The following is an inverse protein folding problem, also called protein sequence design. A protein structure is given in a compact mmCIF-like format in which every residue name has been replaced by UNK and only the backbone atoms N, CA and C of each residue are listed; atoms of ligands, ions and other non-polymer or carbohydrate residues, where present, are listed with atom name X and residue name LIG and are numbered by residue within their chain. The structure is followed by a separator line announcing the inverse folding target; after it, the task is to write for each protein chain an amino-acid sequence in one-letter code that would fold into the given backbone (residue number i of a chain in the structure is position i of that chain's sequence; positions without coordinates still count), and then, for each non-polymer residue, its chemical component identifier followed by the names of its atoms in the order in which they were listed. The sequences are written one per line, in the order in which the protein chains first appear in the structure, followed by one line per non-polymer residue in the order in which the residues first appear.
data_IF_475612883379
#
_entry.id   IF_475612883379
#
_cell.length_a   1.000
_cell.length_b   1.000
_cell.length_c   1.000
_cell.angle_alpha   90.00
_cell.angle_beta   90.00
_cell.angle_gamma   90.00
#
_symmetry.space_group_name_H-M   'P 1'
#
loop_
_entity.id
_entity.type
_entity.pdbx_description
1 polymer ?
#
# COMPACT_ATOMS: atom_id res chain seq x y z
N UNK A 1 -13.78 15.78 19.96
CA UNK A 1 -14.35 17.55 20.86
C UNK A 1 -14.08 17.74 19.49
N UNK A 2 -15.15 19.19 19.06
CA UNK A 2 -14.65 20.22 18.23
C UNK A 2 -12.89 21.06 18.69
N UNK A 3 -12.52 21.19 17.25
CA UNK A 3 -11.01 21.54 17.71
C UNK A 3 -11.34 23.07 18.73
N UNK A 4 -12.40 23.90 18.38
CA UNK A 4 -13.02 24.69 19.40
C UNK A 4 -13.02 24.22 20.76
N UNK A 5 -14.05 23.75 21.32
CA UNK A 5 -14.21 23.15 22.31
C UNK A 5 -12.34 22.58 23.18
N UNK A 6 -11.64 22.71 22.39
CA UNK A 6 -10.44 21.67 22.60
C UNK A 6 -9.23 22.90 22.92
N UNK A 7 -9.36 24.09 21.81
CA UNK A 7 -8.93 25.42 22.10
C UNK A 7 -9.45 26.21 23.72
N UNK A 8 -10.49 26.30 23.79
CA UNK A 8 -11.57 26.94 25.03
C UNK A 8 -11.18 26.14 26.23
N UNK A 9 -11.16 25.02 26.13
CA UNK A 9 -10.92 24.06 27.32
C UNK A 9 -9.37 24.46 27.91
N UNK A 10 -8.43 24.48 26.88
CA UNK A 10 -6.70 25.19 26.87
C UNK A 10 -6.44 26.23 27.60
N UNK A 11 -7.41 27.02 26.94
CA UNK A 11 -6.93 28.53 27.31
C UNK A 11 -7.84 28.95 28.69
N UNK A 12 -8.99 28.17 29.13
CA UNK A 12 -9.17 28.17 30.55
C UNK A 12 -8.40 27.64 31.41
N UNK A 13 -8.30 26.02 30.94
CA UNK A 13 -7.24 25.59 32.05
C UNK A 13 -5.44 26.10 32.18
N UNK A 14 -5.00 27.11 31.47
CA UNK A 14 -3.79 27.80 31.38
C UNK A 14 -3.95 28.87 31.94
N UNK A 15 -5.27 29.84 31.85
CA UNK A 15 -5.62 30.98 32.57
C UNK A 15 -4.44 31.81 32.33
N UNK A 16 -4.15 32.76 32.95
CA UNK A 16 -2.98 33.70 32.86
C UNK A 16 -1.63 33.34 31.73
N UNK A 17 -1.55 32.25 31.59
CA UNK A 17 -0.44 31.96 30.96
C UNK A 17 -0.75 31.86 29.16
N UNK A 18 -2.24 31.58 28.63
CA UNK A 18 -2.70 31.81 27.60
C UNK A 18 -2.47 32.42 26.71
N UNK A 19 -2.19 33.48 26.80
CA UNK A 19 -1.32 34.38 26.00
C UNK A 19 -0.10 33.64 25.34
N UNK A 20 0.56 33.67 26.63
CA UNK A 20 2.05 33.13 26.04
C UNK A 20 2.29 31.47 25.34
N UNK A 21 1.36 30.81 25.71
CA UNK A 21 1.15 29.90 25.29
C UNK A 21 0.49 29.98 24.06
N UNK A 22 -0.24 30.33 23.23
CA UNK A 22 -0.54 30.76 21.80
C UNK A 22 -0.10 31.55 20.72
N UNK A 23 1.02 32.12 21.67
CA UNK A 23 2.09 32.71 20.68
C UNK A 23 3.30 32.16 20.26
N UNK A 24 3.73 31.23 21.20
CA UNK A 24 5.10 29.89 21.44
C UNK A 24 4.66 29.02 20.58
N UNK A 25 3.53 28.48 20.67
CA UNK A 25 2.63 28.13 19.61
C UNK A 25 2.57 27.91 18.34
N UNK A 26 2.22 29.08 17.58
CA UNK A 26 2.39 29.96 16.84
C UNK A 26 3.60 30.11 15.82
N UNK A 27 4.58 30.46 16.68
CA UNK A 27 5.80 30.68 16.47
C UNK A 27 6.49 29.31 16.02
N UNK A 28 6.55 28.41 16.93
CA UNK A 28 6.50 26.78 16.57
C UNK A 28 5.87 27.03 15.26
N UNK A 29 4.97 26.60 14.76
CA UNK A 29 4.49 26.28 13.56
C UNK A 29 4.56 26.98 12.26
N UNK A 30 4.73 28.24 12.72
CA UNK A 30 5.72 29.06 11.74
C UNK A 30 7.28 29.06 11.27
N UNK A 31 7.48 28.27 12.50
CA UNK A 31 9.35 27.49 11.99
C UNK A 31 10.29 28.48 12.64
N UNK A 32 9.61 29.41 13.49
CA UNK A 32 10.36 30.42 13.63
C UNK A 32 10.95 30.45 15.43
N UNK A 33 10.64 29.04 15.77
CA UNK A 33 11.27 28.53 17.16
C UNK A 33 11.80 26.98 16.73
N UNK A 34 12.82 26.54 17.00
CA UNK A 34 13.18 24.91 17.18
C UNK A 34 12.41 24.24 18.15
N UNK A 35 12.41 22.44 17.49
CA UNK A 35 11.79 21.64 18.68
C UNK A 35 12.14 22.22 19.75
N UNK A 36 13.50 21.89 20.34
CA UNK A 36 14.23 21.82 21.49
C UNK A 36 13.59 23.25 22.28
N UNK A 37 13.69 24.29 21.82
CA UNK A 37 13.17 25.62 22.57
C UNK A 37 11.79 25.52 22.84
N UNK A 38 11.34 24.83 22.02
CA UNK A 38 9.47 25.05 22.04
C UNK A 38 9.14 23.95 23.15
N UNK A 39 9.81 23.05 23.33
CA UNK A 39 9.56 21.85 24.32
C UNK A 39 9.77 22.22 25.36
N UNK A 40 10.91 22.88 25.89
CA UNK A 40 11.81 23.63 27.14
C UNK A 40 10.45 24.43 27.54
N UNK A 41 9.96 25.22 26.89
CA UNK A 41 9.20 26.78 27.08
C UNK A 41 7.53 25.86 27.39
N UNK A 42 7.41 25.12 27.04
CA UNK A 42 5.90 24.15 26.98
C UNK A 42 6.39 23.80 28.16
N UNK A 43 7.17 22.69 28.11
CA UNK A 43 7.36 21.73 29.43
C UNK A 43 7.04 23.01 31.13
N UNK A 44 7.89 23.75 31.40
CA UNK A 44 7.46 24.97 32.17
C UNK A 44 5.63 25.58 31.89
N UNK A 45 5.12 25.86 31.18
CA UNK A 45 3.58 26.21 30.65
C UNK A 45 2.62 24.97 30.99
N UNK A 46 2.95 23.73 30.58
CA UNK A 46 2.04 22.92 31.04
C UNK A 46 2.47 21.61 32.03
N UNK A 47 2.09 22.41 33.31
CA UNK A 47 2.69 20.83 34.57
C UNK A 47 1.55 20.56 34.65
N UNK A 48 0.39 20.59 34.28
CA UNK A 48 -0.34 19.26 34.52
C UNK A 48 -0.74 18.29 33.74
N UNK A 49 -0.71 17.41 34.09
CA UNK A 49 -1.09 16.11 33.04
C UNK A 49 -2.19 16.29 32.44
N UNK A 50 -3.20 16.81 32.71
CA UNK A 50 -4.38 17.40 32.08
C UNK A 50 -3.80 18.32 30.85
N UNK A 51 -3.27 19.44 31.24
CA UNK A 51 -2.80 20.55 30.00
C UNK A 51 -1.94 19.97 28.86
N UNK A 52 -1.28 18.63 29.25
CA UNK A 52 -0.10 17.91 28.42
C UNK A 52 -1.84 16.96 27.75
N UNK A 53 -2.55 16.83 27.77
CA UNK A 53 -3.65 15.83 27.27
C UNK A 53 -3.90 16.88 26.06
N UNK A 54 -4.55 17.89 26.62
CA UNK A 54 -4.91 18.52 25.91
C UNK A 54 -4.65 19.39 25.08
N UNK A 55 -3.09 19.31 24.90
CA UNK A 55 -2.04 20.11 24.33
C UNK A 55 -1.57 19.61 23.00
N UNK A 56 -2.04 17.84 23.21
CA UNK A 56 -1.48 16.37 22.33
C UNK A 56 -2.65 16.38 21.52
N UNK A 57 -3.84 16.48 22.00
CA UNK A 57 -5.30 16.41 21.49
C UNK A 57 -5.15 17.51 20.71
N UNK A 58 -4.92 18.53 20.65
CA UNK A 58 -5.01 20.01 20.18
C UNK A 58 -4.10 19.57 18.77
N UNK A 59 -2.86 19.09 18.81
CA UNK A 59 -1.77 18.83 17.65
C UNK A 59 -2.05 17.89 16.81
N UNK A 60 -2.85 17.24 17.34
CA UNK A 60 -3.40 15.90 16.75
C UNK A 60 -4.69 16.26 15.38
N UNK A 61 -5.23 17.52 16.20
CA UNK A 61 -6.39 17.82 15.49
C UNK A 61 -6.31 18.66 14.46
N UNK A 62 -5.18 19.17 14.81
CA UNK A 62 -4.38 20.40 14.07
C UNK A 62 -4.16 19.94 12.35
N UNK A 63 -2.73 18.52 12.85
CA UNK A 63 -2.76 17.94 11.80
C UNK A 63 -3.60 16.84 11.07
N UNK A 64 -4.50 16.25 11.25
CA UNK A 64 -5.75 16.18 11.12
C UNK A 64 -6.49 16.48 10.32
N UNK A 65 -6.36 18.19 10.73
CA UNK A 65 -7.47 18.90 9.38
C UNK A 65 -6.52 19.30 8.16
N UNK A 66 -5.00 19.34 8.51
CA UNK A 66 -4.17 19.64 7.79
C UNK A 66 -3.83 18.62 6.97
N UNK A 67 -4.21 17.33 7.23
CA UNK A 67 -4.06 16.16 5.95
C UNK A 67 -5.11 15.92 5.47
N UNK A 68 -6.79 16.54 5.92
CA UNK A 68 -7.88 16.32 5.06
C UNK A 68 -8.09 17.82 4.19
N UNK A 69 -7.45 18.25 4.11
CA UNK A 69 -7.39 19.29 3.22
C UNK A 69 -6.76 18.78 2.08
N UNK A 70 -7.58 18.58 1.16
CA UNK A 70 -6.56 18.50 -0.36
C UNK A 70 -6.75 20.11 -0.76
N UNK A 71 -5.81 20.48 -1.48
CA UNK A 71 -5.92 21.31 -2.10
C UNK A 71 -7.22 21.60 -3.57
N UNK A 72 -7.90 22.44 -2.82
CA UNK A 72 -9.06 23.03 -3.78
C UNK A 72 -8.25 23.63 -5.24
N UNK A 73 -7.66 23.07 -5.42
CA UNK A 73 -7.46 23.12 -7.66
C UNK A 73 -8.56 22.31 -8.10
N UNK A 74 -9.78 23.22 -8.53
CA UNK A 74 -10.76 23.32 -9.73
C UNK A 74 -12.02 23.56 -9.26
N UNK A 75 -12.32 25.42 -8.91
CA UNK A 75 -13.58 25.83 -8.79
C UNK A 75 -13.24 26.70 -10.18
N UNK A 76 -13.62 26.06 -11.27
CA UNK A 76 -15.10 26.78 -12.68
C UNK A 76 -16.12 26.66 -12.33
N UNK A 77 -16.85 27.58 -11.94
CA UNK A 77 -18.11 27.70 -12.02
C UNK A 77 -19.07 27.20 -12.94
N UNK A 78 -20.02 26.47 -12.31
CA UNK A 78 -21.13 26.09 -13.28
C UNK A 78 -22.41 25.39 -12.00
N UNK A 79 -22.81 26.68 -12.14
CA UNK A 79 -24.52 26.29 -11.16
C UNK A 79 -25.01 25.18 -12.24
N UNK A 80 -25.39 24.40 -12.11
CA UNK A 80 -26.25 23.50 -13.14
C UNK A 80 -27.57 23.21 -12.00
N UNK A 81 -28.66 23.40 -12.27
CA UNK A 81 -29.95 23.26 -11.42
C UNK A 81 -30.03 22.07 -10.96
N UNK A 82 -31.11 21.70 -9.91
CA UNK A 82 -31.36 20.46 -8.84
C UNK A 82 -32.73 19.99 -10.01
N UNK A 83 -32.27 19.47 -11.38
CA UNK A 83 -33.52 18.84 -12.09
C UNK A 83 -33.35 17.23 -11.19
N UNK A 84 -34.65 17.27 -10.67
CA UNK A 84 -34.93 15.73 -10.07
C UNK A 84 -34.66 14.07 -11.06
N UNK A 85 -33.36 13.50 -10.43
CA UNK A 85 -33.36 12.01 -10.39
C UNK A 85 -34.42 11.31 -10.67
N UNK A 86 -35.14 10.79 -11.85
CA UNK A 86 -36.33 9.32 -12.13
C UNK A 86 -35.07 8.82 -11.67
N UNK A 87 -35.74 7.79 -10.45
CA UNK A 87 -34.89 6.70 -10.38
C UNK A 87 -35.04 5.89 -11.33
N UNK A 88 -34.17 5.22 -12.14
CA UNK A 88 -34.33 3.74 -12.90
C UNK A 88 -33.54 3.00 -12.09
N UNK A 89 -35.30 1.98 -12.28
CA UNK A 89 -35.07 0.60 -11.30
C UNK A 89 -34.08 -0.18 -12.08
N UNK A 90 -33.25 -1.14 -11.81
CA UNK A 90 -32.65 -2.68 -11.80
C UNK A 90 -33.96 -3.14 -12.59
N UNK A 91 -33.10 -3.51 -13.96
CA UNK A 91 -34.17 -4.08 -14.74
C UNK A 91 -34.45 -5.53 -14.37
N UNK A 92 -35.57 -6.06 -14.33
CA UNK A 92 -35.95 -7.57 -14.35
C UNK A 92 -36.11 -7.81 -15.55
N UNK A 93 -34.92 -8.37 -16.34
CA UNK A 93 -34.98 -9.63 -17.31
C UNK A 93 -34.76 -11.10 -17.28
N UNK A 94 -34.66 -11.40 -18.47
CA UNK A 94 -34.64 -12.68 -18.31
C UNK A 94 -33.07 -13.44 -17.99
N UNK A 95 -32.54 -13.98 -16.93
CA UNK A 95 -31.23 -13.93 -16.69
C UNK A 95 -30.22 -14.51 -17.93
N UNK A 96 -30.86 -15.55 -19.34
CA UNK A 96 -29.82 -15.54 -20.19
C UNK A 96 -29.54 -14.72 -21.27
N UNK A 97 -29.75 -13.42 -21.05
CA UNK A 97 -29.76 -12.50 -22.23
C UNK A 97 -28.40 -11.29 -21.60
N UNK A 98 -27.90 -11.60 -20.04
CA UNK A 98 -26.86 -10.74 -19.65
C UNK A 98 -25.86 -10.93 -20.72
N UNK A 99 -24.78 -12.26 -20.98
CA UNK A 99 -23.82 -12.55 -20.78
C UNK A 99 -23.59 -12.45 -22.59
N UNK A 100 -24.32 -12.56 -23.54
CA UNK A 100 -24.10 -12.60 -25.01
C UNK A 100 -23.87 -10.78 -25.51
N UNK A 101 -22.93 -10.67 -26.20
CA UNK A 101 -22.13 -9.40 -27.12
C UNK A 101 -23.42 -9.06 -27.81
N UNK A 102 -24.81 -9.84 -28.45
CA UNK A 102 -25.29 -9.87 -29.45
C UNK A 102 -26.58 -9.50 -28.51
N UNK A 103 -26.94 -8.77 -27.25
CA UNK A 103 -27.77 -8.73 -26.45
C UNK A 103 -28.72 -7.38 -27.15
N UNK A 104 -30.14 -7.64 -27.71
CA UNK A 104 -30.73 -6.67 -28.57
C UNK A 104 -30.97 -5.08 -27.31
N UNK A 105 -30.74 -5.04 -26.04
CA UNK A 105 -30.65 -3.80 -25.39
C UNK A 105 -29.03 -3.63 -25.30
N UNK A 106 -27.68 -3.80 -25.96
CA UNK A 106 -26.51 -2.91 -26.10
C UNK A 106 -27.25 -2.47 -27.47
N UNK A 107 -27.48 -2.98 -28.47
CA UNK A 107 -28.31 -2.47 -29.57
C UNK A 107 -29.23 -1.27 -29.37
N UNK A 108 -30.08 -1.13 -28.74
CA UNK A 108 -31.18 -0.43 -28.46
C UNK A 108 -30.62 0.80 -27.33
N UNK A 109 -29.56 0.44 -26.38
CA UNK A 109 -29.07 1.25 -25.57
C UNK A 109 -27.88 2.13 -27.15
N UNK A 110 -27.29 1.50 -27.64
CA UNK A 110 -26.51 2.56 -28.40
C UNK A 110 -27.52 3.13 -29.31
N UNK A 111 -28.48 2.96 -29.95
CA UNK A 111 -29.18 3.61 -30.80
C UNK A 111 -29.75 4.64 -30.03
N UNK A 112 -30.50 4.56 -28.78
CA UNK A 112 -30.78 5.77 -27.89
C UNK A 112 -29.63 6.84 -27.64
N UNK A 113 -28.33 6.52 -27.67
CA UNK A 113 -27.37 7.65 -27.61
C UNK A 113 -27.59 8.75 -28.93
N UNK A 114 -27.12 10.23 -28.63
CA UNK A 114 -27.40 11.28 -29.32
C UNK A 114 -26.29 10.83 -30.98
N UNK A 115 -26.39 11.70 -31.68
CA UNK A 115 -25.58 11.40 -32.88
C UNK A 115 -24.06 11.42 -32.61
N UNK A 116 -23.90 12.78 -32.10
CA UNK A 116 -22.44 12.73 -31.38
C UNK A 116 -21.98 11.95 -30.77
N UNK A 117 -22.13 11.14 -29.91
CA UNK A 117 -21.60 10.47 -28.75
C UNK A 117 -21.55 8.68 -30.13
N UNK A 118 -22.30 8.39 -30.85
CA UNK A 118 -22.28 7.37 -31.62
C UNK A 118 -21.44 7.39 -33.02
N UNK A 119 -21.52 8.73 -33.51
CA UNK A 119 -19.76 8.95 -33.97
C UNK A 119 -18.74 8.51 -33.15
N UNK A 120 -18.27 8.97 -31.82
CA UNK A 120 -17.53 9.09 -31.05
C UNK A 120 -16.81 7.54 -30.80
N UNK A 121 -18.47 6.93 -30.75
CA UNK A 121 -17.91 5.16 -30.42
C UNK A 121 -17.29 4.55 -31.53
N UNK A 122 -17.77 5.04 -32.81
CA UNK A 122 -17.27 4.25 -34.00
C UNK A 122 -15.85 4.76 -34.61
N UNK A 123 -15.65 5.93 -33.78
CA UNK A 123 -13.89 6.51 -33.80
C UNK A 123 -13.09 5.64 -32.79
N UNK A 124 -14.00 5.29 -32.32
CA UNK A 124 -13.23 3.94 -30.93
C UNK A 124 -12.88 2.77 -31.13
N UNK A 125 -14.33 2.46 -32.14
CA UNK A 125 -13.96 1.15 -32.35
C UNK A 125 -13.33 0.81 -33.39
N UNK A 126 -12.77 1.78 -34.47
CA UNK A 126 -12.02 1.70 -35.61
C UNK A 126 -10.44 1.84 -34.96
N UNK A 127 -10.71 2.72 -33.70
CA UNK A 127 -9.29 2.62 -33.24
C UNK A 127 -8.64 1.00 -32.61
N UNK A 128 -9.20 0.67 -31.90
CA UNK A 128 -9.73 -0.83 -31.69
C UNK A 128 -9.36 -2.07 -32.17
N UNK A 129 -9.82 -1.90 -33.51
CA UNK A 129 -9.84 -2.70 -34.23
C UNK A 129 -8.74 -2.61 -35.27
N UNK A 130 -7.98 -1.61 -35.76
CA UNK A 130 -6.74 -1.78 -35.59
C UNK A 130 -5.13 -1.71 -34.56
N UNK A 131 -5.76 -1.93 -33.52
CA UNK A 131 -5.02 -2.29 -32.21
C UNK A 131 -5.82 -3.50 -31.27
N UNK A 132 -5.29 -4.79 -32.13
CA UNK A 132 -5.76 -5.69 -31.81
C UNK A 132 -4.93 -6.12 -30.45
N UNK A 133 -5.13 -5.90 -29.13
CA UNK A 133 -5.15 -6.46 -28.18
C UNK A 133 -3.68 -7.57 -27.93
N UNK A 134 -2.78 -7.30 -29.09
CA UNK A 134 -1.09 -7.75 -28.07
C UNK A 134 0.05 -7.36 -28.18
N UNK A 135 1.42 -7.57 -27.99
CA UNK A 135 2.35 -6.27 -27.79
C UNK A 135 3.38 -6.76 -29.25
N UNK A 136 2.95 -6.53 -29.90
CA UNK A 136 3.70 -6.66 -31.21
C UNK A 136 4.53 -5.74 -32.16
N UNK A 137 3.88 -4.22 -32.00
CA UNK A 137 4.22 -2.96 -31.94
C UNK A 137 5.74 -2.05 -31.79
N UNK A 138 6.08 -2.72 -29.77
CA UNK A 138 7.23 -2.64 -29.73
C UNK A 138 7.68 -3.43 -30.10
N UNK A 139 7.77 -4.89 -31.06
CA UNK A 139 8.77 -5.74 -31.43
C UNK A 139 9.40 -4.94 -32.57
N UNK A 140 8.84 -4.38 -33.77
CA UNK A 140 9.17 -3.42 -34.93
C UNK A 140 9.88 -2.50 -34.59
N UNK A 141 9.81 -1.35 -33.52
CA UNK A 141 10.36 -0.24 -33.18
C UNK A 141 11.77 -0.98 -32.58
N UNK A 142 11.75 -1.67 -31.87
CA UNK A 142 13.02 -2.40 -31.58
C UNK A 142 13.97 -3.23 -32.81
N UNK A 143 13.09 -3.34 -33.90
CA UNK A 143 14.01 -4.34 -34.47
C UNK A 143 14.64 -3.11 -35.15
N UNK A 144 14.47 -1.94 -35.57
CA UNK A 144 15.20 -0.97 -36.30
C UNK A 144 16.11 -0.12 -35.37
N UNK A 145 16.43 -0.61 -34.23
CA UNK A 145 17.12 0.15 -33.01
C UNK A 145 17.97 -0.96 -32.94
N UNK A 146 17.32 -2.07 -33.41
CA UNK A 146 18.58 -3.48 -33.65
C UNK A 146 19.71 -3.61 -34.77
N UNK A 147 19.01 -2.76 -35.72
CA UNK A 147 20.14 -2.79 -37.17
C UNK A 147 21.27 -1.62 -36.94
N UNK A 148 21.08 -0.83 -36.34
CA UNK A 148 22.41 0.63 -35.94
C UNK A 148 22.99 0.27 -34.80
N UNK A 149 22.87 -0.55 -33.49
CA UNK A 149 23.78 -1.11 -32.62
C UNK A 149 24.38 -2.40 -32.83
N UNK A 150 24.45 -3.44 -33.93
CA UNK A 150 25.13 -4.43 -33.73
C UNK A 150 24.80 -5.76 -32.55
N UNK A 151 23.72 -5.10 -32.06
CA UNK A 151 23.09 -6.14 -31.11
C UNK A 151 22.36 -7.86 -31.74
N UNK A 152 23.37 -9.08 -32.15
CA UNK A 152 22.62 -10.41 -32.22
C UNK A 152 21.71 -10.90 -31.19
N UNK A 153 20.59 -10.46 -31.40
CA UNK A 153 19.47 -11.09 -30.39
C UNK A 153 19.28 -12.53 -31.10
N UNK A 154 19.50 -13.91 -30.70
CA UNK A 154 19.40 -14.64 -31.30
C UNK A 154 18.18 -15.34 -30.79
N UNK A 155 17.71 -16.06 -31.96
CA UNK A 155 16.35 -16.15 -31.98
C UNK A 155 15.84 -17.46 -31.20
N UNK A 156 16.90 -18.36 -30.86
CA UNK A 156 16.29 -19.35 -30.31
C UNK A 156 16.18 -18.85 -28.69
N UNK A 157 14.48 -19.56 -28.58
CA UNK A 157 14.81 -19.84 -27.08
C UNK A 157 15.03 -21.51 -27.08
N UNK A 158 16.70 -21.13 -26.05
CA UNK A 158 16.90 -22.98 -26.05
C UNK A 158 16.16 -22.85 -24.65
N UNK A 159 15.63 -23.91 -24.02
CA UNK A 159 15.18 -24.24 -23.24
C UNK A 159 16.26 -24.29 -22.21
N UNK A 160 16.84 -23.54 -21.10
CA UNK A 160 17.56 -23.50 -20.34
C UNK A 160 17.49 -24.35 -19.81
N UNK A 161 19.13 -25.35 -19.23
CA UNK A 161 18.88 -26.03 -18.08
C UNK A 161 19.26 -25.50 -16.48
N UNK A 162 18.65 -26.29 -15.81
CA UNK A 162 18.79 -26.05 -14.59
C UNK A 162 17.78 -25.17 -13.72
N UNK A 163 17.06 -25.76 -13.48
CA UNK A 163 16.27 -25.09 -12.21
C UNK A 163 17.11 -24.81 -11.05
N UNK A 164 17.67 -23.42 -11.06
CA UNK A 164 18.14 -23.36 -9.57
C UNK A 164 17.22 -23.04 -8.78
N UNK A 165 17.45 -23.77 -7.38
CA UNK A 165 17.05 -23.84 -6.33
C UNK A 165 16.73 -22.29 -5.74
N UNK A 166 15.18 -21.93 -5.99
CA UNK A 166 14.96 -20.47 -5.37
C UNK A 166 14.94 -20.60 -3.83
N UNK A 167 15.41 -19.46 -3.60
CA UNK A 167 15.52 -18.62 -1.76
C UNK A 167 14.88 -18.96 -1.22
N UNK A 168 13.31 -19.31 -1.47
CA UNK A 168 12.35 -19.75 -0.71
C UNK A 168 11.95 -20.75 -0.29
N UNK A 169 13.03 -22.12 -1.12
CA UNK A 169 13.30 -23.52 -1.29
C UNK A 169 14.39 -23.98 -0.65
N UNK A 170 15.56 -23.19 -0.39
CA UNK A 170 16.89 -23.71 0.19
C UNK A 170 16.49 -22.79 1.92
N UNK A 171 15.70 -21.86 2.19
CA UNK A 171 15.76 -20.57 3.14
C UNK A 171 17.15 -20.18 3.57
N UNK A 172 17.63 -20.02 2.68
CA UNK A 172 19.37 -19.32 2.66
C UNK A 172 19.37 -18.51 1.82
N UNK A 173 20.44 -17.82 1.77
CA UNK A 173 20.82 -16.08 0.66
C UNK A 173 21.21 -17.14 -0.51
N UNK A 174 21.42 -16.53 -1.59
CA UNK A 174 21.59 -17.33 -2.86
C UNK A 174 23.45 -16.96 -2.77
N UNK A 175 24.15 -18.27 -3.16
CA UNK A 175 25.53 -17.72 -3.54
C UNK A 175 25.60 -16.64 -4.63
N UNK A 176 26.56 -16.08 -4.75
CA UNK A 176 27.46 -15.21 -5.68
C UNK A 176 27.49 -16.57 -7.33
N UNK A 177 27.86 -17.39 -7.04
CA UNK A 177 27.86 -18.45 -8.08
C UNK A 177 26.23 -18.62 -8.93
N UNK A 178 25.27 -19.15 -7.92
CA UNK A 178 23.48 -18.63 -8.11
C UNK A 178 22.79 -17.46 -8.78
N UNK A 179 23.40 -16.44 -7.94
CA UNK A 179 23.37 -15.14 -8.70
C UNK A 179 23.18 -15.05 -10.19
N UNK A 180 24.83 -15.54 -10.42
CA UNK A 180 25.44 -15.09 -11.63
C UNK A 180 24.89 -15.83 -12.55
N UNK A 181 24.11 -17.08 -12.26
CA UNK A 181 23.92 -18.20 -13.47
C UNK A 181 22.35 -17.59 -13.93
N UNK A 182 21.55 -16.86 -12.50
CA UNK A 182 20.40 -16.61 -12.56
C UNK A 182 20.49 -15.39 -13.26
N UNK A 183 21.30 -14.72 -12.97
CA UNK A 183 21.15 -13.30 -13.93
C UNK A 183 21.39 -13.77 -15.30
N UNK A 184 22.56 -14.26 -15.99
CA UNK A 184 22.66 -14.61 -17.22
C UNK A 184 21.67 -15.59 -17.73
N UNK A 185 20.51 -16.70 -17.08
CA UNK A 185 19.64 -17.22 -17.78
C UNK A 185 18.60 -16.01 -18.05
N UNK A 186 18.46 -14.74 -16.50
CA UNK A 186 17.51 -14.21 -17.29
C UNK A 186 17.55 -12.98 -18.39
N UNK A 187 18.75 -12.61 -18.20
CA UNK A 187 19.70 -12.06 -19.17
C UNK A 187 19.11 -12.23 -21.04
N UNK A 188 19.83 -13.93 -20.96
CA UNK A 188 19.51 -14.35 -22.09
C UNK A 188 17.91 -14.67 -22.78
N UNK A 189 17.02 -15.04 -21.15
CA UNK A 189 15.87 -14.65 -21.63
C UNK A 189 15.18 -13.96 -22.68
N UNK A 190 15.74 -12.46 -21.98
CA UNK A 190 15.24 -11.20 -22.48
C UNK A 190 16.22 -10.77 -23.41
N UNK A 191 17.04 -11.91 -24.39
CA UNK A 191 17.73 -11.18 -25.73
C UNK A 191 18.48 -10.73 -24.83
N UNK A 192 19.01 -10.53 -24.08
CA UNK A 192 20.54 -9.68 -23.79
C UNK A 192 21.39 -10.65 -23.65
N UNK A 193 22.32 -10.49 -24.36
CA UNK A 193 23.94 -10.93 -24.25
C UNK A 193 24.79 -10.10 -23.61
N UNK A 194 24.74 -10.83 -22.40
CA UNK A 194 25.76 -9.82 -21.03
C UNK A 194 27.38 -11.03 -21.52
N UNK A 195 28.13 -9.49 -21.21
CA UNK A 195 29.71 -10.02 -21.19
C UNK A 195 29.99 -10.51 -19.98
N UNK A 196 30.60 -11.58 -20.10
CA UNK A 196 30.65 -12.53 -18.46
C UNK A 196 31.34 -11.45 -17.45
N UNK A 197 32.49 -10.78 -18.14
CA UNK A 197 32.78 -9.63 -16.62
C UNK A 197 32.03 -8.55 -16.35
N UNK A 198 30.76 -7.78 -17.71
CA UNK A 198 29.89 -7.63 -16.72
C UNK A 198 28.86 -7.89 -15.42
N UNK A 199 28.59 -9.44 -16.40
CA UNK A 199 27.81 -10.15 -15.40
C UNK A 199 28.04 -10.16 -13.61
N UNK A 200 29.45 -10.52 -13.66
CA UNK A 200 29.88 -10.93 -12.08
C UNK A 200 29.78 -9.22 -11.94
N UNK A 201 30.31 -8.24 -12.11
CA UNK A 201 30.42 -6.84 -11.31
C UNK A 201 29.11 -6.27 -11.30
N UNK A 202 27.97 -6.99 -12.24
CA UNK A 202 26.84 -6.59 -11.81
C UNK A 202 26.19 -7.52 -10.54
N UNK A 203 26.88 -9.01 -10.72
CA UNK A 203 26.55 -10.20 -9.49
C UNK A 203 26.36 -9.20 -8.43
N UNK A 204 27.70 -8.63 -8.00
CA UNK A 204 28.69 -8.39 -6.69
C UNK A 204 27.54 -7.41 -6.31
N UNK A 205 27.48 -5.92 -7.50
CA UNK A 205 26.32 -4.92 -6.81
C UNK A 205 25.33 -5.52 -6.37
N UNK A 206 24.71 -5.80 -7.10
CA UNK A 206 22.76 -6.48 -6.92
C UNK A 206 22.95 -7.83 -5.41
N UNK A 207 23.67 -8.71 -5.08
CA UNK A 207 24.21 -8.80 -3.72
C UNK A 207 24.74 -7.86 -2.30
N UNK A 208 25.31 -6.85 -2.98
CA UNK A 208 25.59 -5.83 -2.09
C UNK A 208 23.73 -5.03 -1.51
N UNK A 209 22.90 -4.82 -3.13
CA UNK A 209 22.15 -4.58 -2.59
C UNK A 209 20.61 -5.35 -2.47
N UNK A 210 20.75 -6.40 -2.31
CA UNK A 210 20.47 -7.26 -1.20
C UNK A 210 20.53 -7.37 0.00
N UNK A 211 21.73 -7.13 0.57
CA UNK A 211 22.24 -6.88 1.67
C UNK A 211 21.53 -5.53 2.25
N UNK A 212 21.88 -4.65 1.73
CA UNK A 212 21.47 -2.90 1.88
C UNK A 212 20.05 -3.31 2.46
N UNK A 213 19.05 -3.87 1.49
CA UNK A 213 17.67 -3.95 1.37
C UNK A 213 17.32 -4.83 2.62
N UNK A 214 17.85 -5.94 2.71
CA UNK A 214 17.39 -6.82 4.17
C UNK A 214 17.83 -6.17 5.25
N UNK A 215 19.11 -5.31 5.61
CA UNK A 215 19.14 -4.67 6.93
C UNK A 215 18.30 -3.75 6.97
N UNK A 216 17.76 -2.87 6.20
CA UNK A 216 17.38 -1.78 6.27
C UNK A 216 15.39 -2.52 6.66
N UNK A 217 14.84 -3.14 6.16
CA UNK A 217 13.93 -4.02 6.30
C UNK A 217 13.62 -4.40 7.69
N UNK A 218 15.01 -5.09 8.37
CA UNK A 218 15.26 -5.73 9.73
C UNK A 218 15.31 -4.27 10.19
N UNK A 219 16.18 -3.68 10.66
CA UNK A 219 16.27 -2.43 11.42
C UNK A 219 15.04 -1.88 11.29
N UNK A 220 14.36 -1.26 10.63
CA UNK A 220 13.42 -0.51 10.42
C UNK A 220 12.10 -1.28 10.95
N UNK A 221 11.65 -2.68 10.72
CA UNK A 221 10.98 -3.46 11.74
C UNK A 221 11.23 -3.44 12.61
N UNK A 222 12.59 -3.71 13.10
CA UNK A 222 13.46 -3.77 15.06
C UNK A 222 12.80 -2.70 15.42
N UNK A 223 13.64 -1.33 14.45
CA UNK A 223 13.24 0.47 15.42
C UNK A 223 11.06 -0.07 15.47
N UNK A 224 10.32 -0.19 14.51
CA UNK A 224 9.20 -0.19 14.69
C UNK A 224 8.77 -1.17 16.21
N UNK A 225 9.25 -2.11 15.82
CA UNK A 225 8.77 -3.12 17.44
C UNK A 225 9.16 -1.95 18.71
N UNK A 226 10.40 -1.60 18.70
CA UNK A 226 11.04 -0.78 20.31
C UNK A 226 11.15 0.28 20.18
N UNK A 227 9.99 0.67 19.34
CA UNK A 227 9.73 2.53 19.35
C UNK A 227 8.15 2.68 20.04
N UNK A 228 7.55 1.23 19.50
CA UNK A 228 6.24 1.71 20.61
C UNK A 228 6.06 2.55 21.85
N UNK A 229 7.16 2.81 22.59
CA UNK A 229 6.84 3.21 24.02
C UNK A 229 7.30 4.59 24.19
N UNK A 230 8.40 5.31 22.77
CA UNK A 230 9.17 6.08 23.99
C UNK A 230 9.17 7.12 22.35
N UNK A 231 9.00 6.99 21.77
CA UNK A 231 8.69 8.64 20.55
C UNK A 231 7.55 9.30 20.72
N UNK A 232 6.48 8.51 21.30
CA UNK A 232 5.13 8.95 21.05
C UNK A 232 4.55 9.74 22.70
N UNK A 233 4.86 9.13 23.83
CA UNK A 233 5.08 9.37 24.95
C UNK A 233 6.18 10.74 25.23
N UNK A 234 5.82 12.10 24.57
CA UNK A 234 5.78 13.00 24.96
C UNK A 234 6.52 14.03 26.24
N UNK A 235 5.54 13.15 27.18
CA UNK A 235 5.95 12.97 28.80
C UNK A 235 5.06 12.02 29.27
N UNK A 236 5.88 10.97 29.54
CA UNK A 236 5.45 9.86 30.67
C UNK A 236 4.62 10.52 32.30
N UNK A 237 3.36 9.58 31.63
CA UNK A 237 2.81 9.78 33.36
C UNK A 237 2.79 8.35 34.18
N UNK A 238 3.28 9.29 35.46
CA UNK A 238 3.13 7.96 36.63
C UNK A 238 1.73 7.53 36.78
N UNK A 239 1.67 6.28 36.58
CA UNK A 239 0.32 5.33 37.03
C UNK A 239 -0.50 4.92 36.41
N UNK A 240 -1.07 4.73 35.39
CA UNK A 240 -2.29 4.12 34.53
C UNK A 240 -1.47 3.10 33.92
N UNK A 241 -2.85 1.93 34.37
CA UNK A 241 -2.81 0.88 34.04
C UNK A 241 -2.89 -0.11 32.40
N UNK A 242 -1.56 -0.73 32.07
CA UNK A 242 -1.89 -1.19 30.24
C UNK A 242 -3.28 -1.53 30.02
N UNK A 243 -3.81 -0.78 28.87
CA UNK A 243 -4.63 -1.66 28.18
C UNK A 243 -3.78 -2.67 27.62
N UNK A 244 -4.98 -4.23 27.43
CA UNK A 244 -4.06 -5.09 26.73
C UNK A 244 -3.92 -4.98 25.15
N UNK A 245 -2.81 -4.39 24.55
CA UNK A 245 -2.29 -4.83 23.19
C UNK A 245 -1.49 -5.40 23.93
N UNK A 246 -0.92 -6.79 23.45
CA UNK A 246 0.06 -7.98 23.59
C UNK A 246 1.38 -7.18 23.63
N UNK A 247 1.97 -6.33 23.43
CA UNK A 247 3.44 -5.96 23.53
C UNK A 247 3.41 -5.45 24.13
N UNK A 248 2.96 -4.90 25.31
CA UNK A 248 3.28 -4.07 26.24
C UNK A 248 3.85 -4.94 27.80
N UNK A 249 3.50 -6.42 27.49
CA UNK A 249 3.87 -7.27 28.85
C UNK A 249 5.23 -7.67 28.98
N UNK A 250 5.38 -7.34 27.85
CA UNK A 250 6.95 -8.45 27.86
C UNK A 250 8.22 -7.64 28.06
N UNK A 251 7.96 -6.31 28.46
CA UNK A 251 8.70 -5.34 28.72
C UNK A 251 9.13 -5.19 30.41
N UNK A 252 8.44 -5.43 30.98
CA UNK A 252 8.15 -5.24 32.53
C UNK A 252 8.76 -6.99 33.14
N UNK A 253 9.04 -8.23 32.33
CA UNK A 253 9.69 -9.38 32.47
C UNK A 253 11.12 -9.32 31.39
N UNK A 254 12.23 -9.66 32.12
CA UNK A 254 13.28 -9.49 31.29
C UNK A 254 13.20 -10.55 29.91
N UNK A 255 12.20 -10.19 29.36
CA UNK A 255 11.64 -11.13 28.20
C UNK A 255 12.30 -11.17 26.73
N UNK A 256 12.77 -11.91 26.35
CA UNK A 256 13.73 -11.33 25.13
C UNK A 256 12.94 -10.83 23.74
N UNK A 257 12.50 -10.09 23.24
CA UNK A 257 11.81 -9.46 22.03
C UNK A 257 12.50 -9.97 21.21
N UNK A 258 11.08 -10.99 20.70
CA UNK A 258 11.69 -11.98 19.46
C UNK A 258 10.17 -11.35 18.26
N UNK A 259 11.32 -11.04 17.10
CA UNK A 259 10.42 -10.34 15.82
C UNK A 259 9.61 -11.42 15.38
N UNK A 260 8.48 -11.12 15.39
CA UNK A 260 6.97 -11.77 14.37
C UNK A 260 6.72 -11.43 13.37
N UNK A 261 6.60 -12.70 12.44
CA UNK A 261 5.67 -12.01 11.08
C UNK A 261 4.88 -11.18 10.93
N UNK A 262 3.82 -10.83 12.44
CA UNK A 262 2.80 -9.95 12.38
C UNK A 262 3.67 -8.27 12.87
N UNK A 263 5.29 -8.38 12.97
CA UNK A 263 5.85 -7.27 13.53
C UNK A 263 6.25 -6.67 12.22
N UNK A 264 6.20 -7.62 11.23
CA UNK A 264 7.11 -7.37 9.24
C UNK A 264 5.48 -7.08 8.72
N UNK A 265 4.61 -7.45 8.92
CA UNK A 265 3.24 -6.75 8.50
C UNK A 265 2.98 -5.62 8.77
N UNK A 266 2.98 -5.13 10.83
CA UNK A 266 2.69 -4.14 10.75
C UNK A 266 4.21 -3.07 10.39
N UNK A 267 5.08 -3.51 10.37
CA UNK A 267 6.15 -2.37 9.22
C UNK A 267 5.54 -2.07 8.12
N UNK A 268 5.27 -2.70 7.30
CA UNK A 268 4.85 -2.81 6.08
C UNK A 268 3.84 -1.84 5.71
N UNK A 269 2.88 -1.69 6.88
CA UNK A 269 1.47 -0.68 7.21
C UNK A 269 2.20 0.08 7.33
N UNK A 270 2.83 0.64 8.17
CA UNK A 270 2.93 1.58 8.62
C UNK A 270 4.15 2.40 7.97
N UNK A 271 4.61 2.07 7.37
CA UNK A 271 6.77 2.39 6.28
C UNK A 271 5.73 1.35 4.89
N UNK A 272 4.62 2.02 3.94
CA UNK A 272 4.64 1.56 3.33
C UNK A 272 6.04 1.79 2.08
N UNK A 273 6.50 2.53 1.92
CA UNK A 273 7.34 3.30 1.48
C UNK A 273 8.93 2.67 1.06
N UNK A 274 9.14 1.48 2.65
CA UNK A 274 9.82 0.28 2.38
C UNK A 274 9.65 -0.64 1.61
N UNK A 275 8.78 -0.47 0.64
CA UNK A 275 8.76 -1.41 -0.71
C UNK A 275 8.24 -0.67 -1.77
N UNK A 276 8.80 -0.16 -2.90
CA UNK A 276 8.32 0.64 -4.14
C UNK A 276 7.06 -0.07 -4.92
N UNK A 277 7.04 -1.11 -4.50
CA UNK A 277 5.61 -1.81 -5.53
C UNK A 277 4.62 -2.49 -4.27
N UNK A 278 2.92 -3.33 -4.22
CA UNK A 278 2.55 -4.10 -3.56
C UNK A 278 3.33 -5.06 -3.64
N UNK A 279 4.38 -5.84 -3.42
CA UNK A 279 5.04 -6.92 -3.25
C UNK A 279 3.77 -8.30 -3.21
N UNK A 280 3.79 -9.35 -4.08
CA UNK A 280 3.10 -10.08 -3.51
C UNK A 280 3.46 -11.20 -2.46
N UNK A 281 4.74 -11.02 -2.16
CA UNK A 281 5.14 -11.76 -1.07
C UNK A 281 4.27 -10.64 0.22
N UNK A 282 4.22 -9.63 0.43
CA UNK A 282 3.56 -8.67 1.52
C UNK A 282 2.16 -9.30 1.46
N UNK A 283 1.27 -8.82 -0.01
CA UNK A 283 -0.38 -9.82 -0.09
C UNK A 283 -0.31 -11.25 0.54
N UNK A 284 0.65 -12.09 0.37
CA UNK A 284 0.22 -13.64 1.01
C UNK A 284 0.38 -13.46 2.26
N UNK A 285 1.31 -12.64 3.09
CA UNK A 285 1.70 -12.39 4.59
C UNK A 285 0.63 -11.60 4.80
N UNK A 286 0.07 -10.63 4.61
CA UNK A 286 -1.71 -9.96 4.75
C UNK A 286 -2.66 -10.83 4.41
N UNK A 287 -2.62 -11.31 3.46
CA UNK A 287 -4.15 -12.61 3.18
C UNK A 287 -3.89 -13.89 3.46
N UNK A 288 -2.62 -14.37 4.39
CA UNK A 288 -2.73 -15.72 5.33
C UNK A 288 -2.94 -15.38 6.56
N UNK A 289 -4.38 -15.77 7.51
CA UNK A 289 -4.54 -15.64 9.13
C UNK A 289 -3.11 -16.98 9.29
N UNK A 290 -2.18 -16.41 9.27
CA UNK A 290 -0.99 -17.25 9.50
C UNK A 290 -0.86 -18.33 10.72
N UNK A 291 -1.49 -19.44 9.94
CA UNK A 291 -1.42 -20.84 10.82
C UNK A 291 -0.21 -21.57 10.22
N UNK A 292 0.93 -21.73 11.07
CA UNK A 292 2.05 -22.51 11.03
C UNK A 292 1.30 -24.21 10.99
N UNK A 293 1.48 -24.93 9.87
CA UNK A 293 1.25 -25.74 10.13
C UNK A 293 2.14 -26.56 11.38
N UNK A 294 1.69 -26.58 12.63
CA UNK A 294 2.16 -27.74 13.62
C UNK A 294 2.18 -28.69 13.17
N UNK A 295 3.55 -28.96 11.85
CA UNK A 295 4.27 -30.12 11.01
C UNK A 295 4.79 -30.91 12.75
N UNK A 296 4.90 -31.22 13.14
CA UNK A 296 5.27 -32.22 14.39
C UNK A 296 4.52 -32.67 16.01
N UNK A 297 3.79 -33.44 15.69
CA UNK A 297 2.61 -34.49 16.69
C UNK A 297 1.28 -34.64 16.01
N UNK A 298 1.35 -34.89 15.31
CA UNK A 298 -0.09 -36.21 14.84
C UNK A 298 0.70 -37.42 13.83
N UNK A 299 1.20 -38.32 13.44
CA UNK A 299 0.90 -39.55 13.36
C UNK A 299 -0.40 -39.66 13.06
N UNK A 300 -1.05 -40.67 12.73
CA UNK A 300 -2.38 -41.14 12.26
C UNK A 300 -3.59 -39.90 12.77
N UNK A 301 -4.11 -39.63 11.74
CA UNK A 301 -5.37 -40.31 10.78
C UNK A 301 -6.29 -39.72 10.07
N UNK A 302 -6.89 -40.20 9.58
CA UNK A 302 -8.01 -39.95 8.15
C UNK A 302 -8.31 -38.82 7.20
N UNK A 303 -7.75 -39.13 5.72
CA UNK A 303 -8.30 -38.44 4.82
C UNK A 303 -9.38 -38.29 4.76
N UNK A 304 -9.61 -36.58 4.63
CA UNK A 304 -10.84 -35.73 4.59
C UNK A 304 -10.08 -34.83 3.47
N UNK A 305 -10.39 -35.20 2.23
CA UNK A 305 -10.86 -33.74 1.31
C UNK A 305 -11.54 -32.93 1.48
N UNK A 306 -11.00 -31.83 1.61
CA UNK A 306 -11.69 -30.23 1.57
C UNK A 306 -11.11 -29.74 0.06
N UNK A 307 -12.29 -29.81 -0.74
CA UNK A 307 -12.89 -28.69 -1.99
C UNK A 307 -12.48 -27.30 -1.54
N UNK A 308 -11.47 -26.52 -1.28
CA UNK A 308 -11.05 -25.03 -1.24
C UNK A 308 -11.70 -24.61 -2.92
N UNK A 309 -12.92 -24.07 -3.31
CA UNK A 309 -13.28 -23.57 -4.08
C UNK A 309 -12.66 -21.98 -4.56
N UNK A 310 -11.53 -22.19 -4.94
CA UNK A 310 -11.35 -20.69 -5.56
C UNK A 310 -12.09 -19.45 -5.72
N UNK A 311 -12.00 -18.69 -5.09
CA UNK A 311 -12.60 -17.43 -5.13
C UNK A 311 -12.24 -16.31 -6.46
N UNK A 312 -12.58 -16.09 -7.48
CA UNK A 312 -11.74 -15.49 -8.43
C UNK A 312 -11.02 -14.28 -8.63
N UNK A 313 -9.97 -14.44 -8.78
CA UNK A 313 -9.02 -12.72 -8.24
C UNK A 313 -9.55 -11.41 -8.75
N UNK A 314 -10.62 -11.79 -9.81
CA UNK A 314 -11.00 -10.87 -10.40
C UNK A 314 -12.13 -9.60 -9.40
N UNK A 315 -12.54 -10.35 -8.25
CA UNK A 315 -13.24 -9.13 -7.31
C UNK A 315 -12.68 -8.53 -6.58
N UNK A 316 -11.17 -8.79 -6.69
CA UNK A 316 -10.50 -7.58 -5.75
C UNK A 316 -9.55 -6.99 -6.47
N UNK A 317 -9.58 -7.48 -7.80
CA UNK A 317 -8.81 -6.24 -8.70
C UNK A 317 -10.13 -5.22 -8.60
N UNK A 318 -11.34 -5.54 -8.07
CA UNK A 318 -12.09 -4.46 -8.44
C UNK A 318 -12.13 -3.87 -7.19
N UNK A 319 -12.05 -4.08 -6.12
CA UNK A 319 -11.60 -3.37 -5.00
C UNK A 319 -10.92 -2.39 -4.71
N UNK A 320 -9.34 -2.75 -5.29
CA UNK A 320 -8.38 -2.43 -5.48
C UNK A 320 -8.72 -0.79 -6.59
N UNK A 321 -9.32 -1.01 -7.65
CA UNK A 321 -9.85 0.32 -8.69
C UNK A 321 -10.56 1.09 -7.77
N UNK A 322 -11.57 0.41 -6.69
CA UNK A 322 -11.98 1.48 -5.99
C UNK A 322 -11.49 2.46 -5.23
N UNK A 323 -10.19 1.85 -4.42
CA UNK A 323 -9.50 2.48 -3.79
C UNK A 323 -8.66 3.72 -4.37
N UNK A 324 -8.48 3.31 -5.96
CA UNK A 324 -7.64 4.60 -6.41
C UNK A 324 -8.67 5.55 -7.45
N UNK A 325 -10.04 5.42 -7.08
CA UNK A 325 -10.82 6.17 -7.49
C UNK A 325 -11.41 7.23 -6.31
N UNK A 326 -11.39 7.31 -5.41
CA UNK A 326 -11.46 8.35 -4.21
C UNK A 326 -13.50 8.43 -4.06
N UNK A 327 -14.02 7.40 -4.25
CA UNK A 327 -15.06 7.22 -3.35
C UNK A 327 -15.08 6.39 -2.18
N UNK A 328 -16.46 7.35 -1.60
CA UNK A 328 -16.57 7.00 -0.31
C UNK A 328 -17.33 5.66 0.08
N UNK A 329 -16.16 4.60 0.52
CA UNK A 329 -16.76 3.04 1.33
C UNK A 329 -18.26 3.80 2.02
N UNK A 330 -19.30 2.95 1.16
CA UNK A 330 -20.40 2.91 2.01
C UNK A 330 -20.10 1.80 3.10
N UNK A 331 -20.14 1.51 4.23
CA UNK A 331 -20.09 0.44 5.04
C UNK A 331 -21.19 -0.51 5.21
N UNK A 332 -22.38 -0.41 4.21
CA UNK A 332 -23.47 -1.23 4.31
C UNK A 332 -23.95 -2.23 3.34
N UNK A 333 -22.56 -3.15 3.23
CA UNK A 333 -22.55 -4.18 2.53
C UNK A 333 -22.76 -5.52 3.10
N UNK A 334 -21.86 -5.16 4.60
CA UNK A 334 -21.32 -6.04 5.39
C UNK A 334 -22.74 -6.54 6.21
N UNK A 335 -23.64 -6.65 5.93
CA UNK A 335 -24.97 -6.93 6.56
C UNK A 335 -25.93 -8.64 6.21
N UNK A 336 -25.06 -9.10 5.29
CA UNK A 336 -25.71 -9.93 4.57
C UNK A 336 -24.60 -11.01 4.19
N UNK A 337 -24.28 -12.15 5.54
CA UNK A 337 -23.41 -13.23 5.74
C UNK A 337 -23.99 -13.83 6.84
N UNK A 338 -24.52 -14.50 7.18
CA UNK A 338 -24.68 -15.80 7.96
C UNK A 338 -24.68 -17.06 6.95
#
# INVERSE_FOLDING_TARGET
MAPAEIKAALAIALGSNAPSYWRNLSEFLQGKMSRAEFEDIMLEKLNTPQLKQLHNALLMEIIGAACTSEPDTLTTNSIIPTNKRRRLHSYQGNADDADTFHSGRLKYAIVSLPRAERSELLALSSYAEHHPHHPRDSKLLLDEVRQDNGYQVGSQRRAVPNVLALCSLTRTLPSLSDLHERIKSSANENGLQLNQATTRTFTRLFNQALEEFLVKVIMTTLTTITRSDSQYESIQLPGTAPAASSFLAAKNQNEKVTMSVMSLATTFYITPSLLSFPSPAVLRVMMQDFQWSKEEEESQSKAQRFNLGAKPMADYIRLLRVSRSGGPMMLQEYGNFQ
#
